data_IF_234120714913
#
_entry.id   IF_234120714913
#
_cell.length_a   1.000
_cell.length_b   1.000
_cell.length_c   1.000
_cell.angle_alpha   90.00
_cell.angle_beta   90.00
_cell.angle_gamma   90.00
#
_symmetry.space_group_name_H-M   'P 1'
#
loop_
_entity.id
_entity.type
_entity.pdbx_description
1 polymer ?
#
# COMPACT_ATOMS: atom_id res chain seq x y z
N UNK A 1 18.36 -51.71 18.19
CA UNK A 1 17.89 -51.26 16.85
C UNK A 1 16.81 -50.59 16.85
N UNK A 2 16.79 -49.46 16.69
CA UNK A 2 15.79 -48.33 16.93
C UNK A 2 16.13 -47.61 15.20
N UNK A 3 14.95 -47.79 14.98
CA UNK A 3 14.52 -47.45 13.55
C UNK A 3 14.34 -45.50 13.42
N UNK A 4 15.44 -45.01 12.99
CA UNK A 4 14.83 -43.57 12.64
C UNK A 4 13.83 -43.24 11.54
N UNK A 5 12.83 -42.64 11.96
CA UNK A 5 11.26 -42.39 10.95
C UNK A 5 12.22 -41.22 10.50
N UNK A 6 12.32 -40.68 9.53
CA UNK A 6 12.83 -39.75 8.73
C UNK A 6 11.55 -38.89 7.59
N UNK A 7 11.33 -37.78 8.83
CA UNK A 7 10.07 -37.01 8.34
C UNK A 7 10.55 -36.59 7.20
N UNK A 8 9.68 -36.17 6.03
CA UNK A 8 10.18 -35.33 4.97
C UNK A 8 9.53 -34.22 5.42
N UNK A 9 9.94 -32.74 5.09
CA UNK A 9 9.56 -31.53 5.06
C UNK A 9 8.36 -31.65 4.35
N UNK A 10 7.61 -30.93 4.84
CA UNK A 10 6.56 -29.89 4.08
C UNK A 10 6.71 -29.53 2.77
N UNK A 11 6.62 -29.44 1.24
CA UNK A 11 7.07 -29.31 0.75
C UNK A 11 5.94 -27.54 0.31
N UNK A 12 6.87 -26.98 -0.50
CA UNK A 12 6.64 -25.80 -0.79
C UNK A 12 5.40 -25.90 -1.60
N UNK A 13 4.47 -25.20 -1.54
CA UNK A 13 3.54 -24.91 -2.22
C UNK A 13 3.38 -23.19 -2.48
N UNK A 14 4.14 -22.22 -1.57
CA UNK A 14 4.33 -20.89 -1.72
C UNK A 14 4.97 -20.93 -3.62
N UNK A 15 5.76 -21.50 -3.94
CA UNK A 15 5.93 -21.25 -5.41
C UNK A 15 5.80 -21.64 -6.40
N UNK A 16 4.54 -21.59 -6.75
CA UNK A 16 4.09 -21.44 -8.19
C UNK A 16 4.37 -20.05 -8.79
N UNK A 17 4.77 -20.42 -10.06
CA UNK A 17 4.56 -18.71 -10.73
C UNK A 17 3.96 -18.18 -10.93
N UNK A 18 3.95 -16.74 -10.87
CA UNK A 18 3.00 -15.72 -11.43
C UNK A 18 2.24 -16.02 -12.42
N UNK A 19 1.02 -16.49 -13.11
CA UNK A 19 0.60 -16.74 -14.71
C UNK A 19 1.12 -15.15 -14.97
N UNK A 20 1.67 -15.29 -15.95
CA UNK A 20 1.90 -14.05 -17.07
C UNK A 20 0.18 -13.14 -17.69
N UNK A 21 0.58 -11.87 -17.38
CA UNK A 21 -0.35 -11.10 -17.77
C UNK A 21 -1.14 -11.49 -19.04
N UNK A 22 -2.45 -11.85 -19.27
CA UNK A 22 -3.14 -12.13 -20.45
C UNK A 22 -3.69 -11.75 -21.32
N UNK A 23 -3.10 -11.61 -22.39
CA UNK A 23 -3.94 -10.49 -23.09
C UNK A 23 -4.97 -10.34 -23.23
N UNK A 24 -6.42 -11.39 -22.69
CA UNK A 24 -7.45 -10.88 -22.22
C UNK A 24 -7.87 -9.58 -21.25
N UNK A 25 -6.47 -8.79 -20.62
CA UNK A 25 -6.50 -7.86 -19.97
C UNK A 25 -6.57 -6.43 -20.08
N UNK A 26 -5.86 -7.17 -22.04
CA UNK A 26 -5.68 -5.42 -22.86
C UNK A 26 -7.14 -5.59 -23.37
N UNK A 27 -8.38 -6.13 -23.58
CA UNK A 27 -9.50 -6.04 -24.10
C UNK A 27 -10.20 -5.37 -22.57
N UNK A 28 -10.15 -5.43 -22.06
CA UNK A 28 -11.15 -4.64 -20.25
C UNK A 28 -10.86 -3.18 -20.17
N UNK A 29 -11.84 -2.91 -19.67
CA UNK A 29 -11.93 -1.49 -18.87
C UNK A 29 -11.05 -1.46 -18.02
N UNK A 30 -9.97 -0.46 -17.78
CA UNK A 30 -8.81 -0.64 -16.92
C UNK A 30 -9.59 -0.31 -14.79
N UNK A 31 -10.70 0.41 -15.02
CA UNK A 31 -11.73 0.37 -13.90
C UNK A 31 -11.93 -1.10 -13.44
N UNK A 32 -12.87 -1.97 -14.71
CA UNK A 32 -13.31 -3.09 -14.29
C UNK A 32 -12.38 -4.02 -13.93
N UNK A 33 -11.05 -3.89 -14.46
CA UNK A 33 -10.12 -5.12 -14.40
C UNK A 33 -9.57 -4.82 -13.50
N UNK A 34 -9.51 -3.40 -12.58
CA UNK A 34 -8.67 -3.59 -10.95
C UNK A 34 -10.02 -3.34 -9.89
N UNK A 35 -11.62 -3.56 -10.86
CA UNK A 35 -12.81 -4.03 -10.01
C UNK A 35 -12.43 -5.14 -9.20
N UNK A 36 -12.40 -5.83 -10.34
CA UNK A 36 -12.17 -7.77 -10.48
C UNK A 36 -10.49 -8.24 -9.62
N UNK A 37 -9.86 -7.40 -9.93
CA UNK A 37 -8.53 -8.30 -9.59
C UNK A 37 -7.62 -7.55 -8.73
N UNK A 38 -8.25 -6.19 -7.75
CA UNK A 38 -7.78 -5.22 -6.93
C UNK A 38 -8.57 -5.02 -5.84
N UNK A 39 -10.03 -4.40 -6.00
CA UNK A 39 -10.97 -4.25 -5.05
C UNK A 39 -11.78 -5.39 -4.40
N UNK A 40 -12.47 -5.99 -5.63
CA UNK A 40 -13.22 -6.91 -4.78
C UNK A 40 -12.00 -8.07 -3.93
N UNK A 41 -10.80 -8.26 -4.32
CA UNK A 41 -10.32 -9.47 -3.72
C UNK A 41 -9.22 -8.72 -2.24
N UNK A 42 -9.11 -7.48 -1.95
CA UNK A 42 -8.96 -6.67 -0.91
C UNK A 42 -9.90 -7.01 -0.10
N UNK A 43 -11.33 -6.71 -0.56
CA UNK A 43 -12.54 -6.61 0.23
C UNK A 43 -12.79 -7.78 0.58
N UNK A 44 -11.99 -8.97 0.24
CA UNK A 44 -12.69 -10.29 0.18
C UNK A 44 -11.39 -10.62 1.08
N UNK A 45 -10.37 -10.57 1.24
CA UNK A 45 -9.45 -10.85 2.03
C UNK A 45 -9.07 -9.95 3.20
N UNK A 46 -9.92 -8.71 3.13
CA UNK A 46 -9.32 -7.83 4.32
C UNK A 46 -9.05 -7.97 5.96
N UNK A 47 -9.78 -9.15 6.70
CA UNK A 47 -9.36 -9.49 7.58
C UNK A 47 -8.13 -10.44 7.72
N UNK A 48 -7.74 -11.44 6.85
CA UNK A 48 -6.22 -12.55 6.73
C UNK A 48 -5.18 -11.32 6.29
N UNK A 49 -5.29 -9.87 5.93
CA UNK A 49 -4.73 -9.12 5.26
C UNK A 49 -4.28 -7.95 6.29
N UNK A 50 -5.32 -8.14 7.43
CA UNK A 50 -5.22 -6.92 8.47
C UNK A 50 -4.07 -8.03 9.61
N UNK A 51 -4.70 -9.26 9.71
CA UNK A 51 -3.77 -9.95 10.72
C UNK A 51 -2.19 -9.99 10.53
N UNK A 52 -2.10 -9.78 9.37
CA UNK A 52 -0.09 -10.16 8.71
C UNK A 52 -0.03 -8.79 8.58
N UNK A 53 -0.20 -7.56 8.89
CA UNK A 53 0.24 -6.21 8.59
C UNK A 53 0.26 -5.33 9.59
N UNK A 54 0.78 -5.29 10.84
CA UNK A 54 1.21 -5.08 12.45
C UNK A 54 1.93 -3.68 11.99
N UNK A 55 3.28 -3.91 11.43
CA UNK A 55 4.51 -3.22 11.77
C UNK A 55 4.43 -2.21 11.15
N UNK A 56 4.49 -0.93 11.08
CA UNK A 56 5.07 0.14 10.04
C UNK A 56 6.82 -0.17 9.39
N UNK A 57 6.46 0.27 8.32
CA UNK A 57 8.20 0.14 7.65
C UNK A 57 8.81 1.40 8.20
N UNK A 58 9.83 1.10 8.45
CA UNK A 58 11.05 1.88 9.01
C UNK A 58 10.86 3.29 7.95
N UNK A 59 10.75 3.69 7.38
CA UNK A 59 11.36 4.92 6.17
C UNK A 59 9.87 5.60 6.67
N UNK A 60 8.61 4.83 5.96
CA UNK A 60 7.40 5.62 6.30
C UNK A 60 7.45 5.92 7.69
N UNK A 61 7.63 5.28 8.75
CA UNK A 61 7.47 5.46 10.16
C UNK A 61 8.21 6.93 10.33
N UNK A 62 10.05 6.68 9.68
CA UNK A 62 11.03 7.74 10.08
C UNK A 62 10.31 9.44 9.28
N UNK A 63 9.81 9.39 7.92
CA UNK A 63 8.78 10.49 7.36
C UNK A 63 8.05 10.80 8.64
N UNK A 64 6.87 10.07 8.56
CA UNK A 64 5.68 10.48 9.51
C UNK A 64 6.05 11.02 10.94
N UNK A 65 6.61 10.76 11.57
CA UNK A 65 8.08 11.07 13.04
C UNK A 65 8.51 12.58 12.73
N UNK A 66 8.98 12.66 11.09
CA UNK A 66 9.67 13.83 10.93
C UNK A 66 8.59 15.37 10.72
N UNK A 67 7.16 14.22 10.67
CA UNK A 67 6.32 15.74 10.15
C UNK A 67 6.07 16.81 11.56
N UNK A 68 5.79 18.24 11.02
CA UNK A 68 5.95 19.31 12.59
C UNK A 68 4.69 18.92 13.36
N UNK A 69 4.59 18.97 14.59
CA UNK A 69 3.48 18.86 15.22
C UNK A 69 2.15 19.90 14.87
N UNK A 70 1.19 19.48 14.76
CA UNK A 70 -0.08 19.73 14.39
C UNK A 70 0.03 19.99 13.02
N UNK A 71 0.62 19.33 11.97
CA UNK A 71 0.57 19.19 10.67
C UNK A 71 -0.63 18.12 10.52
N UNK A 72 -1.54 18.58 9.23
CA UNK A 72 -2.58 17.66 8.44
C UNK A 72 -1.81 16.90 7.42
N UNK A 73 -2.17 15.69 7.56
CA UNK A 73 -1.40 14.18 6.91
C UNK A 73 -3.01 13.52 5.82
N UNK A 74 -2.49 13.22 5.20
CA UNK A 74 -3.19 11.87 5.05
C UNK A 74 -2.67 10.54 4.59
N UNK A 75 -3.27 9.63 4.55
CA UNK A 75 -3.32 8.22 4.21
C UNK A 75 -4.02 7.79 3.31
N UNK A 76 -4.03 7.73 2.46
CA UNK A 76 -4.66 7.11 1.43
C UNK A 76 -4.25 5.93 0.25
N UNK A 77 -5.42 5.09 0.70
CA UNK A 77 -5.26 3.36 0.62
C UNK A 77 -4.51 3.23 2.36
N UNK A 78 -5.08 3.56 3.45
CA UNK A 78 -4.46 3.32 4.66
C UNK A 78 -4.98 1.65 5.01
N UNK A 79 -5.56 0.89 4.46
CA UNK A 79 -5.75 -0.53 4.75
C UNK A 79 -6.72 -0.50 6.19
N UNK A 80 -5.76 -1.43 7.08
CA UNK A 80 -5.80 -1.66 8.46
C UNK A 80 -5.67 0.08 9.51
N UNK A 81 -5.08 0.78 8.83
CA UNK A 81 -4.65 2.10 9.77
C UNK A 81 -3.67 1.87 10.44
N UNK A 82 -2.22 1.00 10.03
CA UNK A 82 -1.14 0.98 10.62
C UNK A 82 -0.25 2.17 10.99
N UNK A 83 -0.70 3.05 9.86
CA UNK A 83 0.47 4.38 10.29
C UNK A 83 -0.04 5.45 10.71
N UNK A 84 -1.91 5.05 10.81
CA UNK A 84 -2.49 6.38 11.08
C UNK A 84 -1.93 6.71 13.14
N UNK A 85 -1.64 5.75 13.24
CA UNK A 85 -1.41 5.95 14.86
C UNK A 85 0.56 6.12 15.17
N UNK A 86 1.58 6.27 14.25
CA UNK A 86 2.65 6.15 14.19
C UNK A 86 2.91 8.11 14.95
N UNK A 87 2.51 9.24 14.20
CA UNK A 87 3.59 10.26 15.06
C UNK A 87 1.86 10.94 15.46
N UNK A 88 1.81 10.62 16.91
CA UNK A 88 0.62 11.30 17.88
C UNK A 88 0.72 12.83 17.92
N UNK A 89 1.89 14.01 17.52
CA UNK A 89 1.63 15.05 17.30
C UNK A 89 1.07 15.89 15.92
N UNK A 90 0.75 14.75 14.92
CA UNK A 90 0.22 15.20 13.66
C UNK A 90 -1.41 14.26 13.68
N UNK A 91 -2.27 15.35 12.78
CA UNK A 91 -4.00 14.97 12.27
C UNK A 91 -3.19 13.98 11.39
N UNK A 92 -3.95 13.19 10.77
CA UNK A 92 -3.42 11.94 9.98
C UNK A 92 -5.21 11.21 10.01
N UNK A 93 -5.35 11.71 8.38
CA UNK A 93 -7.11 11.13 8.19
C UNK A 93 -6.12 10.30 7.12
N UNK A 94 -7.16 8.75 7.11
CA UNK A 94 -7.31 8.04 6.51
C UNK A 94 -8.27 7.98 5.73
N UNK A 95 -8.00 7.28 4.35
CA UNK A 95 -9.16 6.59 3.43
C UNK A 95 -8.44 5.34 3.08
N UNK A 96 -9.39 4.73 2.33
CA UNK A 96 -9.30 3.30 1.60
C UNK A 96 -10.64 2.99 1.08
N UNK A 97 -10.56 2.38 -0.25
CA UNK A 97 -11.88 1.69 -1.02
C UNK A 97 -12.34 0.70 -0.71
N UNK A 98 -12.11 -0.14 0.42
CA UNK A 98 -12.40 -1.13 0.77
C UNK A 98 -13.08 -1.32 2.43
N UNK A 99 -14.78 -1.08 2.44
CA UNK A 99 -15.50 -0.77 3.21
C UNK A 99 -14.91 -1.37 4.75
N UNK A 100 -14.46 -3.04 4.52
CA UNK A 100 -14.37 -4.08 5.45
C UNK A 100 -12.68 -3.46 6.06
N UNK A 101 -11.63 -3.05 5.20
CA UNK A 101 -10.25 -2.69 5.58
C UNK A 101 -11.13 -1.21 6.28
N UNK A 102 -11.50 -0.24 6.23
CA UNK A 102 -12.15 1.15 7.26
C UNK A 102 -12.77 0.15 8.44
N UNK A 103 -13.05 -0.42 8.52
CA UNK A 103 -14.12 -0.97 9.64
C UNK A 103 -12.92 -1.72 10.30
N UNK A 104 -11.96 -2.16 9.95
CA UNK A 104 -10.96 -2.64 10.58
C UNK A 104 -10.35 -1.78 11.33
N UNK A 105 -9.30 -0.67 10.61
CA UNK A 105 -8.80 0.23 10.54
C UNK A 105 -9.13 1.28 12.07
N UNK A 106 -11.09 1.49 12.04
CA UNK A 106 -11.64 2.19 12.89
C UNK A 106 -11.85 1.17 14.44
N UNK A 107 -11.48 -0.06 14.16
CA UNK A 107 -11.59 -1.02 15.42
C UNK A 107 -9.99 -0.79 15.73
N UNK A 108 -9.01 -0.64 15.50
CA UNK A 108 -7.59 -0.40 16.03
C UNK A 108 -7.95 0.84 16.58
N UNK A 109 -8.25 2.23 15.58
CA UNK A 109 -7.94 3.36 16.06
C UNK A 109 -8.68 3.32 17.38
N UNK A 110 -9.77 2.64 18.08
CA UNK A 110 -10.61 2.46 19.12
C UNK A 110 -9.73 1.65 20.38
N UNK A 111 -8.67 1.01 19.90
CA UNK A 111 -7.85 0.03 21.14
C UNK A 111 -7.14 1.48 21.97
N UNK A 112 -7.02 1.00 23.45
CA UNK A 112 -5.91 1.68 23.78
C UNK A 112 -4.55 1.43 23.39
N UNK A 113 -3.67 2.68 23.31
CA UNK A 113 -2.18 2.52 23.09
C UNK A 113 -1.34 1.83 23.84
N UNK A 114 -0.43 0.62 23.71
CA UNK A 114 0.56 -0.16 23.97
C UNK A 114 1.64 0.77 24.52
N UNK A 115 1.53 1.87 24.26
CA UNK A 115 2.75 2.07 24.41
C UNK A 115 2.85 3.17 25.53
N UNK A 116 1.81 3.65 26.42
CA UNK A 116 1.56 4.09 26.92
C UNK A 116 1.64 5.83 26.85
N UNK A 117 1.68 6.11 25.75
CA UNK A 117 2.02 7.68 25.51
C UNK A 117 0.22 8.35 25.34
N UNK A 118 0.22 9.02 26.15
CA UNK A 118 -0.96 10.21 26.61
C UNK A 118 -0.86 11.00 24.81
N UNK A 119 -1.83 10.91 24.45
CA UNK A 119 -2.40 11.91 23.04
C UNK A 119 -3.00 12.44 23.72
N UNK A 120 -2.77 14.28 23.33
CA UNK A 120 -3.09 15.42 23.70
C UNK A 120 -4.70 15.12 22.71
N UNK A 121 -6.14 15.16 23.79
CA UNK A 121 -7.24 15.04 22.81
C UNK A 121 -7.59 15.93 21.79
N UNK A 122 -6.84 17.35 21.71
CA UNK A 122 -6.77 18.16 20.28
C UNK A 122 -6.53 17.80 19.46
N UNK A 123 -5.11 16.90 19.14
CA UNK A 123 -4.54 16.59 17.98
C UNK A 123 -5.04 14.90 18.01
N UNK A 124 -5.47 14.11 18.06
CA UNK A 124 -6.38 13.00 18.24
C UNK A 124 -7.78 12.68 17.55
N UNK A 125 -7.82 13.37 16.77
CA UNK A 125 -8.76 13.73 15.80
C UNK A 125 -8.03 12.67 13.91
N UNK A 126 -7.94 11.47 14.56
CA UNK A 126 -7.82 10.22 13.55
C UNK A 126 -8.88 9.82 12.94
N UNK A 127 -9.36 10.33 11.52
CA UNK A 127 -10.31 8.89 11.26
C UNK A 127 -10.33 8.62 9.72
N UNK A 128 -10.86 7.76 9.59
CA UNK A 128 -11.17 7.06 8.01
C UNK A 128 -12.54 7.22 7.78
N UNK A 129 -11.75 7.18 6.33
CA UNK A 129 -13.39 6.94 5.38
C UNK A 129 -13.25 6.03 4.49
N UNK A 130 -14.41 5.64 4.26
CA UNK A 130 -14.25 4.67 2.49
C UNK A 130 -14.46 6.07 1.56
N UNK A 131 -13.39 5.92 1.03
CA UNK A 131 -13.11 6.59 -0.63
C UNK A 131 -12.19 5.85 -1.68
N UNK A 132 -12.79 6.39 -3.00
CA UNK A 132 -11.86 6.02 -3.80
C UNK A 132 -10.59 7.20 -4.11
N UNK A 133 -9.53 6.20 -4.72
CA UNK A 133 -8.46 7.22 -4.94
C UNK A 133 -8.48 8.23 -5.95
N UNK A 134 -9.35 8.05 -6.58
CA UNK A 134 -9.71 9.47 -7.70
C UNK A 134 -10.34 10.14 -7.47
N UNK A 135 -11.52 9.91 -6.13
CA UNK A 135 -12.22 10.71 -6.18
C UNK A 135 -11.95 11.30 -4.39
N UNK A 136 -11.32 11.40 -3.82
CA UNK A 136 -11.13 11.62 -2.80
C UNK A 136 -11.73 12.83 -1.93
N UNK A 137 -12.31 12.25 -1.03
CA UNK A 137 -13.83 13.77 -0.14
C UNK A 137 -12.57 14.47 0.22
N UNK A 138 -11.21 15.44 -0.21
CA UNK A 138 -10.20 15.82 0.26
C UNK A 138 -10.20 17.11 0.10
N UNK A 139 -10.13 18.47 0.77
CA UNK A 139 -9.71 19.77 -0.14
C UNK A 139 -8.52 19.56 -0.88
N UNK A 140 -8.27 20.47 -1.73
CA UNK A 140 -7.29 20.89 -2.48
C UNK A 140 -6.25 21.46 -1.79
N UNK A 141 -5.24 21.43 -1.69
CA UNK A 141 -3.64 22.03 -1.38
C UNK A 141 -4.09 22.42 0.12
N UNK A 142 -4.79 21.48 0.90
CA UNK A 142 -5.10 21.79 2.53
C UNK A 142 -4.00 20.57 3.31
N UNK A 143 -3.21 20.08 2.46
CA UNK A 143 -2.50 18.88 3.68
C UNK A 143 -0.80 19.28 3.44
N UNK A 144 -0.46 18.89 4.55
CA UNK A 144 0.69 19.04 5.00
C UNK A 144 1.77 18.17 4.36
N UNK A 145 1.24 17.16 4.29
CA UNK A 145 1.92 15.64 4.01
C UNK A 145 0.71 14.60 3.63
N UNK A 146 0.90 13.89 2.25
CA UNK A 146 0.33 12.90 2.21
C UNK A 146 0.89 11.15 2.29
N UNK A 147 0.45 10.66 2.37
CA UNK A 147 1.18 9.13 2.26
C UNK A 147 0.58 8.15 1.07
N UNK A 148 1.14 7.24 0.43
CA UNK A 148 0.63 6.47 -0.33
C UNK A 148 1.14 5.28 -0.05
N UNK A 149 0.90 3.99 0.18
CA UNK A 149 1.58 3.38 0.55
C UNK A 149 1.29 2.27 0.68
N UNK A 150 2.13 1.20 -0.92
CA UNK A 150 1.45 0.14 -1.70
C UNK A 150 0.54 0.20 -2.41
N UNK A 151 0.14 1.00 -2.72
CA UNK A 151 -1.41 1.25 -3.53
C UNK A 151 -1.40 1.37 -5.13
N UNK A 152 -0.75 2.34 -5.32
CA UNK A 152 -0.22 3.22 -6.87
C UNK A 152 -0.29 1.99 -7.63
N UNK A 153 0.71 0.91 -7.51
CA UNK A 153 1.19 -0.21 -8.20
C UNK A 153 -0.23 -1.35 -8.56
N UNK A 154 -1.27 -0.78 -7.91
CA UNK A 154 -2.86 -1.43 -8.33
C UNK A 154 -3.50 -0.73 -9.67
N UNK A 155 -2.99 0.36 -10.06
CA UNK A 155 -3.67 0.62 -11.14
C UNK A 155 -3.13 0.17 -12.15
N UNK A 156 -3.96 -0.29 -13.42
CA UNK A 156 -3.61 -1.33 -14.42
C UNK A 156 -2.87 -0.85 -15.71
N UNK A 157 -2.87 0.43 -15.51
CA UNK A 157 -2.08 1.43 -16.81
C UNK A 157 -1.52 2.52 -16.31
N UNK A 158 0.09 2.52 -16.69
CA UNK A 158 0.71 4.04 -16.95
C UNK A 158 -0.02 5.42 -16.92
N UNK A 159 -1.47 5.67 -17.15
CA UNK A 159 -1.89 6.57 -17.34
C UNK A 159 -2.86 6.90 -16.00
N UNK A 160 -3.40 5.61 -15.75
CA UNK A 160 -4.10 5.48 -14.47
C UNK A 160 -2.94 5.81 -12.97
N UNK A 161 -1.28 5.35 -13.20
CA UNK A 161 -0.85 5.69 -12.08
C UNK A 161 -0.34 6.89 -11.87
N UNK A 162 -0.30 7.66 -13.23
CA UNK A 162 0.20 8.83 -12.94
C UNK A 162 -1.14 9.88 -12.87
N UNK A 163 -2.35 9.22 -12.83
CA UNK A 163 -3.57 10.09 -12.60
C UNK A 163 -3.66 10.21 -11.04
N UNK A 164 -3.43 9.25 -10.38
CA UNK A 164 -3.47 8.49 -9.28
C UNK A 164 -2.60 9.41 -8.27
N UNK A 165 -1.35 9.46 -8.84
CA UNK A 165 -0.07 10.59 -8.42
C UNK A 165 -0.62 12.14 -7.99
N UNK A 166 -1.01 12.43 -10.08
CA UNK A 166 -1.58 13.69 -9.77
C UNK A 166 -2.62 13.97 -8.64
N UNK A 167 -3.42 13.11 -8.18
CA UNK A 167 -4.55 13.36 -7.50
C UNK A 167 -4.04 13.16 -5.74
N UNK A 168 -2.64 12.86 -5.63
CA UNK A 168 -2.06 12.80 -4.10
C UNK A 168 -1.17 14.36 -4.40
N UNK A 169 -0.54 14.56 -5.51
CA UNK A 169 -0.46 15.84 -5.61
C UNK A 169 -1.20 17.56 -5.12
N UNK A 170 -2.34 17.31 -5.82
CA UNK A 170 -3.25 18.39 -5.44
C UNK A 170 -3.85 17.95 -4.35
N UNK A 171 -3.42 17.40 -3.50
CA UNK A 171 -4.04 17.75 -1.55
C UNK A 171 -2.76 18.34 -1.20
N UNK A 172 -1.77 18.16 -1.38
CA UNK A 172 -0.88 18.99 -0.83
C UNK A 172 -0.62 20.68 -1.03
N UNK A 173 -0.29 21.06 0.16
CA UNK A 173 0.11 22.52 -0.12
C UNK A 173 1.20 22.97 -1.24
N UNK A 174 1.03 24.00 -1.85
CA UNK A 174 2.47 23.87 -3.11
C UNK A 174 3.48 23.88 -2.54
N UNK A 175 4.10 23.95 -3.07
CA UNK A 175 6.22 24.00 -2.72
C UNK A 175 6.55 23.31 -1.24
N UNK A 176 5.68 23.62 -0.41
CA UNK A 176 5.76 23.42 1.02
C UNK A 176 5.21 21.90 1.76
N UNK A 177 4.11 21.17 0.46
CA UNK A 177 3.61 20.06 1.06
C UNK A 177 4.62 18.78 0.78
N UNK A 178 4.25 17.55 1.21
CA UNK A 178 5.50 16.40 0.54
C UNK A 178 4.18 15.16 0.35
N UNK A 179 4.32 14.42 -0.45
CA UNK A 179 4.09 13.09 -0.75
C UNK A 179 4.78 11.98 -0.99
N UNK A 180 4.64 11.24 0.00
CA UNK A 180 5.49 9.98 0.33
C UNK A 180 4.46 8.84 -0.97
N UNK A 181 5.51 8.43 -1.62
CA UNK A 181 4.56 7.32 -2.29
C UNK A 181 5.35 5.65 -2.03
N UNK A 182 5.17 4.62 -2.02
CA UNK A 182 5.77 3.30 -2.08
C UNK A 182 5.26 2.42 -2.65
N UNK A 183 5.86 1.32 -3.91
CA UNK A 183 5.19 1.20 -4.83
C UNK A 183 6.20 -0.65 -4.62
N UNK A 184 5.56 -1.51 -5.06
CA UNK A 184 6.43 -2.53 -5.06
C UNK A 184 7.32 -2.83 -6.04
N UNK A 185 8.89 -2.75 -5.98
CA UNK A 185 10.02 -3.18 -7.05
C UNK A 185 9.59 -4.47 -8.03
N UNK A 186 10.23 -4.82 -9.22
CA UNK A 186 10.57 -5.69 -10.24
C UNK A 186 12.28 -6.41 -9.69
N UNK A 187 12.82 -5.55 -9.42
CA UNK A 187 14.67 -6.09 -8.77
C UNK A 187 13.94 -6.50 -7.02
N UNK A 188 13.60 -7.67 -7.22
CA UNK A 188 13.60 -8.56 -6.03
C UNK A 188 14.54 -9.96 -5.94
N UNK A 189 15.56 -9.47 -6.87
CA UNK A 189 16.58 -10.85 -6.60
C UNK A 189 16.99 -11.64 -5.48
N UNK A 190 16.98 -10.41 -4.67
CA UNK A 190 17.43 -11.40 -3.14
C UNK A 190 16.05 -11.81 -2.22
N UNK A 191 14.94 -11.73 -2.88
CA UNK A 191 13.84 -12.10 -2.02
C UNK A 191 13.01 -13.60 -2.28
N UNK A 192 12.49 -14.44 -1.73
CA UNK A 192 11.93 -15.45 -1.94
C UNK A 192 10.83 -15.20 -3.22
N UNK A 193 10.75 -14.32 -3.84
CA UNK A 193 9.92 -14.55 -4.85
C UNK A 193 10.99 -14.23 -6.23
N UNK A 194 12.27 -13.99 -6.81
CA UNK A 194 12.75 -13.96 -7.52
C UNK A 194 12.95 -13.02 -8.69
N UNK A 195 11.71 -12.20 -8.34
CA UNK A 195 11.98 -11.30 -9.74
C UNK A 195 12.60 -10.38 -9.61
N UNK A 196 12.92 -10.17 -11.25
CA UNK A 196 14.19 -9.64 -11.66
C UNK A 196 13.86 -8.51 -13.01
N UNK A 197 15.12 -7.82 -13.04
CA UNK A 197 14.86 -6.78 -14.63
C UNK A 197 14.35 -7.59 -16.03
N UNK A 198 14.48 -8.50 -15.90
CA UNK A 198 13.74 -9.68 -17.41
C UNK A 198 12.44 -10.48 -16.77
N UNK A 199 11.93 -9.54 -15.99
CA UNK A 199 10.68 -10.42 -15.96
C UNK A 199 9.95 -9.35 -15.74
N UNK A 200 8.38 -9.89 -16.17
CA UNK A 200 7.05 -9.01 -16.76
C UNK A 200 6.96 -8.16 -15.18
N UNK A 201 6.34 -6.86 -15.71
CA UNK A 201 6.26 -5.73 -14.39
C UNK A 201 4.67 -6.47 -14.52
N UNK A 202 4.12 -6.71 -14.97
CA UNK A 202 2.37 -6.90 -14.56
C UNK A 202 1.80 -8.38 -14.24
N UNK A 203 1.58 -8.38 -13.09
CA UNK A 203 1.35 -9.33 -12.79
C UNK A 203 0.36 -9.92 -11.71
N UNK A 204 -0.80 -10.86 -11.75
CA UNK A 204 -1.31 -11.50 -10.58
C UNK A 204 -0.72 -12.16 -9.42
N UNK A 205 -0.43 -11.70 -8.79
CA UNK A 205 -0.27 -12.18 -7.70
C UNK A 205 -1.02 -12.95 -6.92
N UNK A 206 -0.34 -14.45 -6.52
CA UNK A 206 -1.39 -14.85 -5.53
C UNK A 206 -1.11 -14.69 -3.97
N UNK A 207 -2.51 -14.82 -3.47
CA UNK A 207 -2.97 -14.96 -2.32
C UNK A 207 -3.61 -15.86 -1.58
N UNK A 208 -2.59 -16.68 -0.62
CA UNK A 208 -3.20 -17.49 0.08
C UNK A 208 -3.72 -17.69 1.89
N UNK A 209 -4.81 -17.78 1.37
CA UNK A 209 -5.71 -17.65 3.14
C UNK A 209 -5.28 -19.49 3.73
N UNK A 210 -4.63 -18.97 4.46
CA UNK A 210 -3.69 -20.13 5.84
C UNK A 210 -4.99 -19.57 6.75
N UNK A 211 -6.08 -20.81 7.10
CA UNK A 211 -6.46 -21.34 8.22
C UNK A 211 -6.12 -22.18 9.16
N UNK A 212 -6.03 -22.00 10.51
CA UNK A 212 -5.34 -22.99 11.46
C UNK A 212 -6.11 -24.53 11.28
N UNK A 213 -4.88 -24.90 11.52
CA UNK A 213 -4.68 -26.67 11.29
C UNK A 213 -5.86 -27.60 11.72
N UNK A 214 -6.65 -28.26 11.13
CA UNK A 214 -7.94 -29.08 10.37
C UNK A 214 -9.19 -28.07 10.13
N UNK A 215 -8.74 -27.36 9.60
CA UNK A 215 -10.29 -26.23 8.69
C UNK A 215 -9.40 -26.51 7.21
N UNK A 216 -10.81 -26.78 6.45
CA UNK A 216 -10.65 -27.00 4.38
C UNK A 216 -10.15 -25.09 4.31
N UNK A 217 -8.53 -25.59 3.40
CA UNK A 217 -8.28 -24.25 3.39
C UNK A 217 -8.92 -22.58 2.51
N UNK A 218 -8.82 -21.59 3.01
CA UNK A 218 -9.07 -20.73 2.62
C UNK A 218 -8.79 -20.23 1.16
N UNK A 219 -9.46 -19.45 0.57
CA UNK A 219 -9.45 -19.85 -0.86
C UNK A 219 -8.52 -19.02 -1.44
N UNK A 220 -7.82 -18.89 -2.76
CA UNK A 220 -6.73 -18.60 -3.39
C UNK A 220 -7.58 -17.28 -4.21
N UNK A 221 -7.01 -16.14 -3.65
CA UNK A 221 -7.11 -14.98 -4.74
C UNK A 221 -5.95 -14.43 -5.35
N UNK A 222 -6.50 -13.80 -6.72
CA UNK A 222 -5.11 -13.25 -7.41
C UNK A 222 -5.39 -11.79 -7.48
N UNK A 223 -4.23 -11.12 -6.79
CA UNK A 223 -4.39 -9.62 -6.47
C UNK A 223 -3.21 -9.17 -8.04
N UNK A 224 -3.53 -8.16 -9.07
CA UNK A 224 -2.91 -7.40 -9.56
C UNK A 224 -1.83 -6.51 -9.45
N UNK A 225 -0.82 -6.51 -9.80
CA UNK A 225 0.43 -5.35 -9.62
C UNK A 225 1.47 -5.20 -10.78
N UNK A 226 1.40 -4.07 -10.84
CA UNK A 226 2.45 -3.65 -11.26
C UNK A 226 3.80 -3.39 -10.75
N UNK A 227 4.97 -4.02 -11.17
CA UNK A 227 6.03 -4.13 -10.70
C UNK A 227 7.19 -3.11 -11.32
N UNK A 228 6.98 -1.67 -10.43
CA UNK A 228 8.00 -1.07 -10.76
C UNK A 228 9.61 -0.94 -10.89
N UNK A 229 10.04 -0.80 -12.24
CA UNK A 229 11.62 -0.59 -12.50
C UNK A 229 12.14 0.54 -11.19
N UNK A 230 13.29 0.70 -11.63
CA UNK A 230 14.27 1.68 -10.97
C UNK A 230 14.13 2.97 -11.95
N UNK A 231 13.52 4.00 -11.24
CA UNK A 231 13.66 5.41 -11.78
C UNK A 231 12.26 5.58 -12.60
N UNK A 232 11.21 4.41 -12.72
CA UNK A 232 9.94 4.53 -12.99
C UNK A 232 9.17 5.26 -12.36
N UNK A 233 9.05 5.14 -10.69
CA UNK A 233 8.26 6.20 -10.08
C UNK A 233 8.33 7.57 -9.90
N UNK A 234 9.86 7.81 -10.31
CA UNK A 234 10.18 8.99 -10.12
C UNK A 234 9.54 9.83 -11.89
N UNK A 235 10.07 8.64 -13.21
CA UNK A 235 9.60 9.31 -14.29
C UNK A 235 7.82 10.16 -14.12
N UNK A 236 6.67 8.57 -13.07
CA UNK A 236 5.37 8.98 -13.13
C UNK A 236 5.73 10.29 -12.25
N UNK A 237 6.14 10.38 -11.62
CA UNK A 237 5.90 11.23 -10.56
C UNK A 237 5.89 13.37 -11.24
N UNK A 238 7.44 13.02 -12.61
CA UNK A 238 7.16 14.61 -12.98
C UNK A 238 5.96 14.17 -14.37
N UNK A 239 5.49 13.02 -14.93
CA UNK A 239 4.47 13.09 -15.59
C UNK A 239 3.24 13.24 -15.21
N UNK A 240 2.97 13.32 -13.79
CA UNK A 240 2.12 13.95 -13.06
C UNK A 240 2.15 15.45 -12.21
N UNK A 241 3.59 15.98 -12.88
CA UNK A 241 3.33 17.00 -12.38
C UNK A 241 4.22 17.83 -11.45
N UNK A 242 4.66 16.51 -10.67
CA UNK A 242 5.17 16.82 -9.33
C UNK A 242 6.90 16.99 -9.23
N UNK A 243 7.87 17.67 -8.38
CA UNK A 243 9.11 17.73 -8.17
C UNK A 243 9.50 16.23 -7.57
N UNK A 244 10.36 15.39 -7.88
CA UNK A 244 11.31 14.47 -7.27
C UNK A 244 11.76 15.20 -5.67
N UNK A 245 11.66 15.04 -4.38
CA UNK A 245 12.60 15.50 -3.61
C UNK A 245 13.59 14.70 -3.47
N UNK A 246 13.29 13.36 -2.85
CA UNK A 246 14.36 12.33 -2.52
C UNK A 246 13.33 10.43 -2.85
N UNK A 247 14.33 9.97 -3.49
CA UNK A 247 13.88 8.70 -3.55
C UNK A 247 15.00 7.48 -3.44
N UNK A 248 14.60 6.44 -3.31
CA UNK A 248 15.07 5.13 -2.91
C UNK A 248 14.64 4.08 -2.66
N UNK A 249 15.07 2.81 -3.00
CA UNK A 249 14.54 1.42 -2.42
C UNK A 249 15.08 0.78 -1.10
N UNK A 250 14.19 0.16 -0.67
CA UNK A 250 13.51 -0.61 0.74
C UNK A 250 13.05 -1.79 0.52
N UNK A 251 13.66 -2.95 1.44
CA UNK A 251 12.83 -4.08 1.53
C UNK A 251 11.99 -4.39 0.28
N UNK A 252 12.66 -4.56 -1.29
CA UNK A 252 11.54 -4.95 -2.57
C UNK A 252 10.29 -3.75 -3.15
N UNK A 253 11.16 -2.67 -2.36
CA UNK A 253 9.86 -1.37 -2.79
C UNK A 253 10.83 -0.36 -3.21
N UNK A 254 10.23 0.34 -4.19
CA UNK A 254 10.80 1.36 -4.50
C UNK A 254 10.01 3.04 -3.59
N UNK A 255 10.02 3.96 -3.40
CA UNK A 255 9.87 4.76 -2.71
C UNK A 255 10.42 6.50 -3.35
N UNK A 256 9.50 7.49 -3.15
CA UNK A 256 9.29 8.55 -3.80
C UNK A 256 8.94 9.78 -2.80
N UNK A 257 9.58 10.20 -2.53
CA UNK A 257 9.14 11.92 -1.93
C UNK A 257 9.18 13.26 -3.03
N UNK A 258 7.77 13.40 -3.07
CA UNK A 258 7.70 14.38 -3.97
C UNK A 258 6.70 15.57 -3.07
N UNK A 259 7.08 16.77 -4.46
CA UNK A 259 5.96 18.26 -3.99
C UNK A 259 5.52 18.33 -5.17
N UNK A 260 4.69 19.25 -4.94
CA UNK A 260 3.86 19.83 -5.98
C UNK A 260 4.39 21.52 -6.37
N UNK A 261 5.04 21.66 -7.34
CA UNK A 261 5.16 23.46 -7.91
C UNK A 261 3.65 24.14 -7.58
N UNK A 262 4.29 25.00 -7.32
CA UNK A 262 3.20 26.10 -7.39
C UNK A 262 2.93 27.02 -8.62
#
# INVERSE_FOLDING_TARGET
>A
MASASSATPAGDEQNRPAESFSQSAAEEAPETYEATHVHDVYEAIAPHFSATRHKPWPRVASFLLSQQPGSLGLDVGCGNGKYLRVNPAVHLLGSDRSPSLVELARTELRRPREDGVEVDPRVSDVDVAVADGFALPYRKAAADFVICIAVVHHMSTRERRQAAIAELLALVTPDAGRVLVYVWALEQASSRRGWDTGSDQDRLVSWVMRKPKGQEPGGTFQRYYHLYKEGEIEEDVVAAGGTVVESGYEKDNWWVVCSRPS
#
